data_IF_628393114279
#
_entry.id   IF_628393114279
#
_cell.length_a   1.000
_cell.length_b   1.000
_cell.length_c   1.000
_cell.angle_alpha   90.00
_cell.angle_beta   90.00
_cell.angle_gamma   90.00
#
_symmetry.space_group_name_H-M   'P 1'
#
loop_
_entity.id
_entity.type
_entity.pdbx_description
1 polymer ?
#
# COMPACT_ATOMS: atom_id res chain seq x y z
N UNK A 1 18.20 -5.95 -0.43
CA UNK A 1 18.99 -4.57 -0.59
C UNK A 1 18.08 -3.84 -0.92
N UNK A 2 16.96 -3.38 -1.01
CA UNK A 2 16.56 -2.18 -1.31
C UNK A 2 16.03 -1.89 0.77
N UNK A 3 15.96 -3.27 1.55
CA UNK A 3 15.35 -2.73 3.03
C UNK A 3 16.23 -2.02 3.63
N UNK A 4 17.53 -2.03 3.44
CA UNK A 4 18.66 -1.65 4.26
C UNK A 4 19.14 0.01 3.53
N UNK A 5 19.00 -0.13 2.19
CA UNK A 5 19.06 1.67 2.10
C UNK A 5 17.62 2.18 2.23
N UNK A 6 16.95 1.89 2.30
CA UNK A 6 15.44 2.09 2.69
C UNK A 6 15.45 2.85 4.13
N UNK A 7 16.12 1.51 5.38
CA UNK A 7 16.17 1.70 6.40
C UNK A 7 17.14 2.66 6.94
N UNK A 8 18.39 2.91 5.83
CA UNK A 8 19.72 3.69 5.89
C UNK A 8 19.14 5.14 5.81
N UNK A 9 18.74 5.18 4.57
CA UNK A 9 18.16 7.13 4.27
C UNK A 9 17.15 7.21 4.91
N UNK A 10 16.06 6.77 5.39
CA UNK A 10 14.84 6.76 5.99
C UNK A 10 14.79 6.24 7.40
N UNK A 11 15.46 5.54 7.66
CA UNK A 11 16.13 5.16 9.07
C UNK A 11 14.45 5.39 10.76
N UNK A 12 14.27 4.60 10.86
CA UNK A 12 13.56 4.89 12.41
C UNK A 12 14.65 5.78 13.44
N UNK A 13 14.19 7.36 13.11
CA UNK A 13 15.42 8.07 13.75
C UNK A 13 15.27 9.77 12.91
N UNK A 14 13.99 10.04 12.57
CA UNK A 14 13.83 11.65 12.60
C UNK A 14 14.25 12.37 11.33
N UNK A 15 13.41 11.40 10.18
CA UNK A 15 13.44 11.78 8.42
C UNK A 15 12.37 11.53 7.90
N UNK A 16 11.36 12.51 7.82
CA UNK A 16 9.62 12.59 7.33
C UNK A 16 8.70 11.13 7.84
N UNK A 17 8.00 11.55 9.24
CA UNK A 17 7.37 11.40 9.51
C UNK A 17 6.02 10.36 8.78
N UNK A 18 6.06 9.09 8.72
CA UNK A 18 5.17 8.70 8.86
C UNK A 18 3.87 8.85 9.95
N UNK A 19 2.20 9.87 8.36
CA UNK A 19 1.62 10.81 9.38
C UNK A 19 1.18 9.82 11.35
N UNK A 20 1.03 9.05 11.37
CA UNK A 20 0.70 8.16 12.65
C UNK A 20 1.68 7.16 12.54
N UNK A 21 1.91 7.35 13.74
CA UNK A 21 3.37 5.85 14.10
C UNK A 21 2.38 4.61 14.80
N UNK A 22 1.68 4.00 13.71
CA UNK A 22 0.98 2.86 14.52
C UNK A 22 0.71 2.14 12.87
N UNK A 23 0.83 3.12 11.74
CA UNK A 23 0.91 1.79 10.55
C UNK A 23 2.04 0.41 10.38
N UNK A 24 1.18 -0.57 10.43
CA UNK A 24 1.50 -1.51 10.34
C UNK A 24 2.25 -1.83 8.51
N UNK A 25 3.66 -2.04 8.42
CA UNK A 25 4.17 -2.52 7.22
C UNK A 25 4.03 -4.02 6.86
N UNK A 26 3.47 -4.45 5.78
CA UNK A 26 3.82 -5.80 5.28
C UNK A 26 4.26 -5.89 4.43
N UNK A 27 5.12 -7.26 4.34
CA UNK A 27 5.98 -7.53 2.88
C UNK A 27 4.94 -8.30 1.91
N UNK A 28 5.17 -7.82 0.66
CA UNK A 28 3.84 -8.39 -0.17
C UNK A 28 4.50 -8.34 -1.68
N UNK A 29 5.15 -9.67 -1.36
CA UNK A 29 5.68 -9.44 -3.56
C UNK A 29 6.72 -8.63 -3.41
N UNK A 30 7.88 -8.69 -2.69
CA UNK A 30 8.84 -8.58 -2.29
C UNK A 30 8.95 -6.84 -2.36
N UNK A 31 8.23 -6.22 -1.93
CA UNK A 31 7.86 -4.66 -1.59
C UNK A 31 7.07 -4.52 -0.46
N UNK A 32 7.19 -3.36 0.32
CA UNK A 32 6.34 -2.75 1.53
C UNK A 32 4.87 -1.88 1.28
N UNK A 33 4.02 -2.66 1.69
CA UNK A 33 2.59 -2.23 2.01
C UNK A 33 2.56 -1.46 2.76
N UNK A 34 1.42 -0.92 3.13
CA UNK A 34 1.33 -0.29 4.20
C UNK A 34 -0.83 -0.12 4.17
N UNK A 35 -1.46 -0.66 4.92
CA UNK A 35 -2.71 -0.56 5.22
C UNK A 35 -4.11 0.54 5.26
N UNK A 36 -4.35 1.27 4.56
CA UNK A 36 -5.13 2.38 4.65
C UNK A 36 -6.07 2.30 5.05
N UNK A 37 -7.04 1.50 4.32
CA UNK A 37 -8.80 1.08 4.72
C UNK A 37 -9.86 1.68 4.22
N UNK A 38 -9.52 2.56 3.06
CA UNK A 38 -10.17 4.05 2.49
C UNK A 38 -10.97 3.31 1.34
N UNK A 39 -11.82 3.46 0.85
CA UNK A 39 -12.81 3.18 -0.38
C UNK A 39 -12.49 3.39 -1.57
N UNK A 40 -11.57 4.12 -1.66
CA UNK A 40 -11.00 4.28 -2.93
C UNK A 40 -9.70 3.43 -2.96
N UNK A 41 -8.93 3.65 -1.86
CA UNK A 41 -7.48 3.14 -1.94
C UNK A 41 -7.62 1.83 -0.63
N UNK A 42 -6.94 1.05 -0.89
CA UNK A 42 -6.86 0.31 0.92
C UNK A 42 -5.40 0.09 0.63
N UNK A 43 -4.65 0.18 0.06
CA UNK A 43 -3.02 -0.31 0.21
C UNK A 43 -1.92 1.23 -0.06
N UNK A 44 -1.24 1.40 0.38
CA UNK A 44 -0.10 2.04 0.31
C UNK A 44 1.35 1.37 -0.37
N UNK A 45 2.15 1.51 -1.06
CA UNK A 45 3.29 1.40 -0.97
C UNK A 45 4.26 2.68 -1.45
N UNK A 46 5.84 2.41 -1.33
CA UNK A 46 6.41 3.48 -1.60
C UNK A 46 7.53 2.64 -2.46
N UNK A 47 7.70 3.44 -3.81
CA UNK A 47 8.64 2.80 -5.28
C UNK A 47 9.82 4.22 -5.62
N UNK A 48 10.41 3.34 -5.95
CA UNK A 48 11.63 3.89 -6.82
C UNK A 48 11.07 5.09 -8.28
N UNK A 49 10.59 4.00 -9.24
CA UNK A 49 10.03 4.69 -9.96
C UNK A 49 8.25 4.76 -9.87
N UNK A 50 8.12 5.64 -11.29
CA UNK A 50 6.95 5.23 -11.08
C UNK A 50 5.60 3.96 -11.62
N UNK A 51 4.62 3.59 -11.59
CA UNK A 51 3.96 2.22 -11.73
C UNK A 51 3.82 2.40 -13.32
N UNK A 52 3.84 1.38 -13.69
CA UNK A 52 3.66 1.62 -15.38
C UNK A 52 1.53 2.33 -15.18
N UNK A 53 1.38 2.62 -16.35
CA UNK A 53 -0.58 2.80 -16.56
C UNK A 53 -1.31 1.87 -16.98
N UNK A 54 -1.63 1.78 -15.78
CA UNK A 54 -2.54 0.37 -15.70
C UNK A 54 -1.58 -0.70 -15.30
N UNK A 55 -0.71 -0.41 -14.24
CA UNK A 55 -0.48 -2.01 -13.77
C UNK A 55 -1.45 -2.17 -12.86
N UNK A 56 -1.71 -3.99 -12.77
CA UNK A 56 -1.94 -4.45 -11.81
C UNK A 56 -1.33 -5.45 -10.79
N UNK A 57 -1.71 -5.93 -9.91
CA UNK A 57 -1.01 -6.83 -9.16
C UNK A 57 -1.53 -7.50 -8.07
N UNK A 58 -1.03 -8.86 -8.23
CA UNK A 58 -1.98 -10.30 -7.09
C UNK A 58 -1.23 -9.43 -5.72
N UNK A 59 -2.00 -8.96 -5.13
CA UNK A 59 -1.50 -8.94 -3.30
C UNK A 59 -2.18 -9.79 -2.35
N UNK A 60 -2.24 -10.52 -1.01
CA UNK A 60 -2.84 -11.19 -0.91
C UNK A 60 -3.70 -12.08 -1.39
N UNK A 61 -3.51 -12.78 -2.22
CA UNK A 61 -4.44 -13.43 -3.25
C UNK A 61 -6.15 -12.49 -3.77
N UNK A 62 -5.75 -11.30 -3.82
CA UNK A 62 -6.73 -10.02 -4.43
C UNK A 62 -5.62 -8.95 -5.61
N UNK A 63 -6.77 -8.87 -6.47
CA UNK A 63 -6.18 -8.20 -7.90
C UNK A 63 -6.46 -6.53 -7.14
N UNK A 64 -5.08 -5.95 -7.49
CA UNK A 64 -4.91 -4.73 -7.25
C UNK A 64 -4.98 -3.67 -8.73
N UNK A 65 -5.45 -2.53 -8.71
CA UNK A 65 -4.55 -1.60 -9.95
C UNK A 65 -4.26 -0.42 -8.93
N UNK A 66 -3.20 0.39 -9.45
CA UNK A 66 -2.64 1.98 -9.16
C UNK A 66 -4.07 3.43 -9.37
N UNK A 67 -4.40 3.47 -8.37
CA UNK A 67 -5.62 4.24 -7.78
C UNK A 67 -4.60 6.09 -8.55
N UNK A 68 -3.70 5.87 -7.71
CA UNK A 68 -2.82 7.41 -7.50
C UNK A 68 -1.30 6.96 -8.24
N UNK A 69 -0.85 7.60 -7.99
CA UNK A 69 1.12 7.76 -7.83
C UNK A 69 0.85 9.35 -7.53
N UNK A 70 1.94 9.54 -6.54
CA UNK A 70 2.53 11.03 -6.23
C UNK A 70 4.25 10.86 -5.97
N UNK A 71 4.53 11.71 -6.73
CA UNK A 71 6.49 11.67 -6.32
C UNK A 71 6.09 12.45 -5.05
N UNK A 72 7.01 12.18 -4.32
CA UNK A 72 7.84 13.17 -3.43
C UNK A 72 9.21 12.73 -3.02
N UNK A 73 9.96 14.32 -3.30
CA UNK A 73 11.32 13.68 -3.63
C UNK A 73 12.15 12.68 -4.24
N UNK A 74 12.85 11.74 -4.22
CA UNK A 74 13.35 10.50 -4.70
C UNK A 74 12.02 9.49 -4.75
N UNK A 75 10.84 9.33 -4.01
CA UNK A 75 10.38 8.14 -4.13
C UNK A 75 8.53 8.31 -4.73
N UNK A 76 8.39 7.72 -5.31
CA UNK A 76 7.13 7.64 -5.67
C UNK A 76 5.63 6.78 -4.52
N UNK A 77 4.94 7.23 -4.06
CA UNK A 77 4.13 6.93 -3.05
C UNK A 77 2.86 6.60 -4.35
N UNK A 78 2.73 4.89 -3.74
CA UNK A 78 1.26 4.34 -4.91
C UNK A 78 0.20 3.79 -4.24
N UNK A 79 -0.88 4.63 -4.39
CA UNK A 79 -2.10 4.59 -3.59
C UNK A 79 -2.92 3.19 -4.59
N UNK A 80 -2.82 1.95 -4.02
CA UNK A 80 -3.34 0.53 -5.02
C UNK A 80 -4.74 0.73 -4.37
N UNK A 81 -5.79 0.30 -5.48
CA UNK A 81 -7.42 0.09 -5.82
C UNK A 81 -7.56 -1.28 -5.79
N UNK A 82 -8.37 -2.12 -4.97
CA UNK A 82 -9.03 -3.37 -4.85
C UNK A 82 -9.95 -3.33 -6.45
N UNK A 83 -9.77 -4.25 -7.49
CA UNK A 83 -10.57 -4.35 -8.33
C UNK A 83 -11.48 -5.27 -8.31
N UNK A 84 -13.00 -4.75 -8.44
CA UNK A 84 -14.00 -5.63 -8.04
C UNK A 84 -14.75 -5.27 -6.85
N UNK A 85 -14.34 -4.15 -6.37
CA UNK A 85 -15.09 -3.37 -5.11
C UNK A 85 -16.64 -3.38 -5.27
N UNK A 86 -17.56 -3.55 -5.09
CA UNK A 86 -19.02 -3.75 -4.72
C UNK A 86 -19.34 -2.31 -4.77
N UNK A 87 -20.04 -1.84 -5.74
CA UNK A 87 -21.16 -0.02 -5.03
C UNK A 87 -21.75 0.03 -3.92
N UNK A 88 -22.06 -1.27 -3.03
CA UNK A 88 -22.89 -0.98 -1.96
C UNK A 88 -21.33 -0.98 -1.01
N UNK A 89 -21.94 0.42 -0.56
CA UNK A 89 -20.89 0.41 0.54
C UNK A 89 -20.94 -0.45 1.63
N UNK A 90 -21.74 -1.01 1.92
CA UNK A 90 -21.70 -2.17 3.31
C UNK A 90 -21.12 -3.37 2.69
N UNK A 91 -21.28 -3.71 1.66
CA UNK A 91 -20.35 -4.67 1.12
C UNK A 91 -18.86 -4.74 1.06
N UNK A 92 -18.55 -2.97 0.68
CA UNK A 92 -17.13 -2.74 0.07
C UNK A 92 -16.48 -2.78 1.36
N UNK A 93 -16.74 -2.11 2.68
CA UNK A 93 -16.52 -1.88 3.95
C UNK A 93 -16.42 -3.44 4.66
N UNK A 94 -16.98 -4.49 4.23
CA UNK A 94 -17.28 -5.82 4.64
C UNK A 94 -15.83 -6.76 3.90
N UNK A 95 -15.73 -6.46 2.51
CA UNK A 95 -14.12 -6.77 1.94
C UNK A 95 -13.24 -6.15 2.62
N UNK A 96 -12.86 -4.90 2.64
CA UNK A 96 -12.09 -3.99 2.71
C UNK A 96 -11.82 -5.02 4.88
N UNK A 97 -12.46 -4.84 5.35
CA UNK A 97 -12.46 -5.72 6.64
C UNK A 97 -11.61 -7.01 7.01
N UNK A 98 -12.16 -7.80 5.37
CA UNK A 98 -11.29 -9.06 5.16
C UNK A 98 -10.50 -8.77 4.74
N UNK A 99 -9.80 -7.89 3.78
CA UNK A 99 -8.60 -8.17 3.39
C UNK A 99 -7.11 -7.73 5.41
N UNK A 100 -7.80 -6.68 5.85
CA UNK A 100 -7.42 -6.26 7.16
C UNK A 100 -6.82 -7.70 7.59
N UNK A 101 -7.79 -8.36 7.33
CA UNK A 101 -7.41 -9.27 8.65
C UNK A 101 -6.66 -10.34 7.82
N UNK A 102 -6.68 -10.80 6.43
CA UNK A 102 -5.83 -11.80 5.45
C UNK A 102 -4.52 -10.72 6.13
N UNK A 103 -4.38 -9.58 5.91
CA UNK A 103 -3.33 -9.04 5.67
C UNK A 103 -2.52 -9.27 6.92
N UNK A 104 -3.23 -9.50 8.45
CA UNK A 104 -2.62 -9.58 10.03
C UNK A 104 -2.29 -11.29 10.25
N UNK A 105 -2.67 -11.78 9.34
CA UNK A 105 -2.41 -13.43 9.30
C UNK A 105 -1.32 -13.87 7.86
N UNK A 106 -0.82 -13.23 7.42
CA UNK A 106 0.35 -12.80 6.51
C UNK A 106 1.88 -12.65 7.73
#
# INVERSE_FOLDING_TARGET
MIIVFDHLIFGNGRGLKSPYFDNVYYWLNGELYTFSGWLGAQLHSFQWTYPKPGERRVLAGREFIVYQATRRWCRVMVSWAMVGLPDDINEANRLIGMLEKDLKEI
#
